data_IF_631563634289
#
_entry.id   IF_631563634289
#
_cell.length_a   1.000
_cell.length_b   1.000
_cell.length_c   1.000
_cell.angle_alpha   90.00
_cell.angle_beta   90.00
_cell.angle_gamma   90.00
#
_symmetry.space_group_name_H-M   'P 1'
#
loop_
_entity.id
_entity.type
_entity.pdbx_description
1 polymer ?
#
# COMPACT_ATOMS: atom_id res chain seq x y z
N UNK A 1 -1.00 24.96 5.81
CA UNK A 1 -1.06 24.07 6.44
C UNK A 1 -1.34 23.47 7.65
N UNK A 2 -2.07 23.77 8.53
CA UNK A 2 -1.73 23.58 10.06
C UNK A 2 -1.19 22.17 10.37
N UNK A 3 -1.04 22.21 11.53
CA UNK A 3 -0.04 21.20 12.12
C UNK A 3 -0.60 19.84 12.02
N UNK A 4 -2.03 19.94 12.07
CA UNK A 4 -3.17 18.84 11.80
C UNK A 4 -3.35 18.25 10.85
N UNK A 5 -3.21 19.03 9.87
CA UNK A 5 -3.54 18.41 8.61
C UNK A 5 -2.27 17.81 8.06
N UNK A 6 -1.18 18.28 8.36
CA UNK A 6 0.27 17.84 7.86
C UNK A 6 0.20 16.21 8.89
N UNK A 7 -0.32 16.29 10.19
CA UNK A 7 -0.17 14.98 10.55
C UNK A 7 -1.46 13.68 9.62
N UNK A 8 -2.34 14.46 9.21
CA UNK A 8 -3.53 13.83 9.13
C UNK A 8 -2.76 12.93 7.17
N UNK A 9 -1.80 13.88 6.63
CA UNK A 9 -1.22 13.96 5.41
C UNK A 9 -0.31 12.38 5.47
N UNK A 10 0.26 12.90 7.20
CA UNK A 10 1.67 11.82 6.89
C UNK A 10 1.03 10.11 7.69
N UNK A 11 -0.09 10.24 7.95
CA UNK A 11 -0.92 9.20 8.69
C UNK A 11 -1.43 8.31 6.95
N UNK A 12 -1.91 9.58 6.17
CA UNK A 12 -2.17 9.00 4.98
C UNK A 12 -1.50 8.32 4.27
N UNK A 13 -0.19 8.99 4.17
CA UNK A 13 0.76 8.40 3.30
C UNK A 13 1.49 7.06 3.59
N UNK A 14 1.55 7.12 5.13
CA UNK A 14 2.09 5.64 5.78
C UNK A 14 0.87 4.35 5.56
N UNK A 15 -0.22 4.66 5.48
CA UNK A 15 -1.30 3.33 4.81
C UNK A 15 -0.86 3.27 3.44
N UNK A 16 -0.75 4.00 3.09
CA UNK A 16 -0.32 3.85 0.99
C UNK A 16 0.65 3.30 1.29
N UNK A 17 2.23 3.82 1.63
CA UNK A 17 2.94 2.67 1.72
C UNK A 17 3.25 1.85 2.14
N UNK A 18 2.40 1.18 3.47
CA UNK A 18 2.03 -0.35 3.61
C UNK A 18 1.65 -1.30 2.95
N UNK A 19 0.30 -0.34 2.32
CA UNK A 19 -0.43 -0.95 1.10
C UNK A 19 0.55 -1.79 0.10
N UNK A 20 0.74 -0.38 -1.02
CA UNK A 20 2.03 -0.83 -1.63
C UNK A 20 3.12 -1.99 -1.45
N UNK A 21 3.34 -2.36 -0.18
CA UNK A 21 4.16 -3.20 0.20
C UNK A 21 3.64 -5.01 0.46
N UNK A 22 2.74 -4.58 0.93
CA UNK A 22 1.83 -5.95 0.95
C UNK A 22 1.24 -6.54 -0.60
N UNK A 23 1.42 -5.72 -1.44
CA UNK A 23 1.77 -6.04 -2.60
C UNK A 23 2.08 -6.56 -3.23
N UNK A 24 3.18 -6.48 -2.82
CA UNK A 24 4.67 -7.58 -3.05
C UNK A 24 4.22 -9.13 -2.90
N UNK A 25 3.66 -9.19 -1.65
CA UNK A 25 3.24 -10.67 -1.44
C UNK A 25 1.51 -10.89 -2.60
N UNK A 26 1.17 -10.95 -3.39
CA UNK A 26 0.36 -10.59 -3.67
C UNK A 26 0.16 -11.43 -4.68
N UNK A 27 1.83 -12.01 -5.70
CA UNK A 27 1.79 -12.82 -6.81
C UNK A 27 2.25 -14.25 -6.07
N UNK A 28 3.10 -14.21 -4.75
CA UNK A 28 3.31 -15.47 -4.26
C UNK A 28 1.87 -16.15 -3.48
N UNK A 29 1.28 -15.29 -2.85
CA UNK A 29 -0.03 -15.46 -2.23
C UNK A 29 -1.19 -16.51 -3.49
N UNK A 30 -1.45 -15.22 -5.00
CA UNK A 30 -2.10 -16.46 -5.55
C UNK A 30 -1.68 -17.26 -5.89
N UNK A 31 -0.36 -17.88 -6.36
CA UNK A 31 0.51 -18.96 -6.63
C UNK A 31 0.22 -20.34 -5.41
N UNK A 32 0.23 -19.40 -4.10
CA UNK A 32 0.13 -20.77 -3.34
C UNK A 32 -0.43 -22.02 -3.05
N UNK A 33 -1.94 -21.99 -3.54
CA UNK A 33 -2.89 -22.80 -3.89
C UNK A 33 -2.28 -24.07 -4.71
N UNK A 34 -1.44 -23.27 -6.24
CA UNK A 34 -0.69 -24.48 -6.99
C UNK A 34 0.93 -25.42 -6.39
N UNK A 35 1.30 -25.16 -5.52
CA UNK A 35 1.89 -25.93 -4.74
C UNK A 35 1.41 -26.64 -3.37
N UNK A 36 0.43 -26.29 -3.08
CA UNK A 36 -0.27 -27.09 -1.79
C UNK A 36 -0.56 -28.88 -2.44
N UNK A 37 -0.84 -29.56 -1.63
CA UNK A 37 -1.66 -30.71 -1.79
C UNK A 37 -3.14 -30.24 -1.73
N UNK A 38 -3.60 -31.26 -2.13
CA UNK A 38 -5.04 -30.68 -2.42
C UNK A 38 -5.99 -32.09 -2.00
N UNK A 39 -7.11 -32.06 -1.85
CA UNK A 39 -7.37 -33.41 -1.45
C UNK A 39 -8.42 -33.62 -3.20
N UNK A 40 -8.56 -33.07 -3.72
CA UNK A 40 -9.16 -32.71 -5.07
C UNK A 40 -9.11 -32.07 -6.47
N UNK A 41 -8.79 -32.37 -7.16
CA UNK A 41 -8.78 -31.06 -8.67
C UNK A 41 -10.08 -29.89 -8.28
N UNK A 42 -10.94 -30.12 -8.24
CA UNK A 42 -12.47 -28.90 -7.99
C UNK A 42 -11.46 -28.59 -6.36
N UNK A 43 -11.11 -28.70 -5.42
CA UNK A 43 -10.34 -28.07 -4.32
C UNK A 43 -9.29 -27.47 -4.59
N UNK A 44 -8.18 -27.85 -5.05
CA UNK A 44 -7.33 -26.63 -5.91
C UNK A 44 -8.07 -25.83 -6.77
N UNK A 45 -8.60 -25.93 -8.14
CA UNK A 45 -9.23 -25.23 -8.62
C UNK A 45 -9.52 -24.18 -7.72
N UNK A 46 -11.00 -24.04 -6.86
CA UNK A 46 -11.58 -23.05 -5.79
C UNK A 46 -10.72 -22.39 -4.77
N UNK A 47 -9.66 -23.10 -4.31
CA UNK A 47 -8.75 -22.52 -3.56
C UNK A 47 -7.96 -21.63 -4.66
N UNK A 48 -7.19 -21.90 -5.90
CA UNK A 48 -6.61 -20.67 -6.93
C UNK A 48 -7.54 -19.75 -7.23
N UNK A 49 -8.99 -19.89 -7.56
CA UNK A 49 -10.10 -19.02 -7.40
C UNK A 49 -10.24 -17.43 -6.92
N UNK A 50 -10.34 -18.93 -5.38
CA UNK A 50 -10.22 -17.78 -4.74
C UNK A 50 -8.79 -16.98 -4.40
N UNK A 51 -7.69 -17.45 -4.33
CA UNK A 51 -7.01 -16.43 -4.10
C UNK A 51 -6.23 -15.59 -5.81
N UNK A 52 -6.90 -15.91 -6.79
CA UNK A 52 -6.94 -14.75 -7.59
C UNK A 52 -7.99 -13.50 -7.44
N UNK A 53 -8.99 -14.11 -7.20
CA UNK A 53 -9.97 -12.89 -6.59
C UNK A 53 -9.59 -12.09 -5.66
N UNK A 54 -9.11 -12.52 -4.37
CA UNK A 54 -8.03 -11.89 -3.36
C UNK A 54 -7.14 -10.90 -3.57
N UNK A 55 -6.10 -11.79 -4.69
CA UNK A 55 -4.92 -10.85 -4.93
C UNK A 55 -6.25 -9.03 -6.11
N UNK A 56 -6.97 -9.49 -6.70
CA UNK A 56 -7.26 -8.57 -7.69
C UNK A 56 -7.89 -7.53 -6.50
N UNK A 57 -8.60 -7.55 -5.37
CA UNK A 57 -9.22 -6.46 -4.25
C UNK A 57 -7.86 -6.14 -3.63
N UNK A 58 -6.94 -6.71 -3.27
CA UNK A 58 -5.82 -5.86 -2.88
C UNK A 58 -5.01 -4.97 -3.88
N UNK A 59 -5.42 -5.82 -4.58
CA UNK A 59 -4.54 -4.26 -6.22
C UNK A 59 -5.66 -3.05 -6.18
N UNK A 60 -6.84 -3.61 -6.34
CA UNK A 60 -7.92 -2.94 -6.27
C UNK A 60 -7.92 -1.73 -4.84
N UNK A 61 -8.05 -2.28 -4.05
CA UNK A 61 -7.65 -1.43 -2.57
C UNK A 61 -7.01 -0.33 -2.47
N UNK A 62 -5.72 -0.78 -3.00
CA UNK A 62 -4.81 -0.03 -2.77
C UNK A 62 -4.47 1.13 -4.11
N UNK A 63 -5.15 0.75 -5.11
CA UNK A 63 -5.71 1.76 -6.25
C UNK A 63 -6.64 2.66 -6.65
N UNK A 64 -7.93 2.20 -5.51
CA UNK A 64 -8.66 3.09 -5.17
C UNK A 64 -8.50 4.54 -3.81
N UNK A 65 -7.11 3.51 -2.98
CA UNK A 65 -6.80 4.51 -2.01
C UNK A 65 -6.05 5.37 -2.79
N UNK A 66 -4.77 5.59 -3.93
CA UNK A 66 -3.93 6.07 -4.38
C UNK A 66 -4.79 7.08 -5.12
N UNK A 67 -5.89 6.67 -5.89
CA UNK A 67 -6.74 7.48 -6.41
C UNK A 67 -7.89 8.43 -5.76
N UNK A 68 -7.81 8.33 -4.61
CA UNK A 68 -8.84 8.93 -3.99
C UNK A 68 -8.07 10.61 -3.63
N UNK A 69 -9.44 11.79 -3.65
CA UNK A 69 -9.35 13.05 -3.95
C UNK A 69 -8.44 13.72 -2.80
N UNK A 70 -8.53 12.57 -1.70
CA UNK A 70 -7.17 13.06 -0.10
C UNK A 70 -6.09 12.99 -1.40
N UNK A 71 -5.70 11.67 -1.44
CA UNK A 71 -4.22 11.07 -1.52
C UNK A 71 -3.79 12.04 -2.90
N UNK A 72 -4.29 11.91 -3.87
CA UNK A 72 -4.21 13.23 -4.81
C UNK A 72 -3.64 14.43 -4.38
N UNK A 73 -4.61 15.53 -3.23
CA UNK A 73 -4.32 16.63 -2.84
C UNK A 73 -3.05 16.46 -2.24
N UNK A 74 -2.57 15.49 -1.46
CA UNK A 74 -1.39 15.88 -0.45
C UNK A 74 -0.55 15.44 -1.76
N UNK A 75 -0.36 14.59 -2.98
CA UNK A 75 0.78 14.72 -3.59
C UNK A 75 0.85 15.62 -4.12
N UNK A 76 0.14 15.99 -4.99
CA UNK A 76 0.06 17.59 -5.35
C UNK A 76 0.59 18.87 -4.57
N UNK A 77 0.33 18.56 -3.33
CA UNK A 77 0.49 19.50 -2.41
C UNK A 77 1.91 19.12 -2.14
N UNK A 78 2.66 18.03 -1.70
CA UNK A 78 3.76 18.06 -1.69
C UNK A 78 4.89 18.26 -2.98
N UNK A 79 4.40 18.10 -4.07
CA UNK A 79 5.26 18.28 -5.48
C UNK A 79 5.05 19.88 -5.26
N UNK A 80 4.17 20.47 -5.13
CA UNK A 80 4.33 21.73 -5.24
C UNK A 80 5.53 22.69 -3.99
N UNK A 81 5.06 21.90 -2.89
CA UNK A 81 6.01 22.36 -1.93
C UNK A 81 7.82 21.74 -2.15
N UNK A 82 8.01 20.87 -2.98
CA UNK A 82 9.45 20.35 -3.30
C UNK A 82 9.99 21.83 -4.77
N UNK A 83 8.80 22.06 -5.58
CA UNK A 83 9.37 23.24 -6.58
C UNK A 83 9.74 24.49 -5.86
N UNK A 84 9.23 25.15 -5.23
CA UNK A 84 9.00 26.39 -4.61
C UNK A 84 9.72 26.21 -3.45
N UNK A 85 9.85 25.46 -2.48
CA UNK A 85 11.19 25.27 -1.88
C UNK A 85 11.75 24.17 -1.35
N UNK A 86 12.93 23.79 -2.36
CA UNK A 86 13.62 22.46 -2.36
C UNK A 86 14.80 22.71 -1.19
N UNK A 87 14.33 22.71 -0.39
CA UNK A 87 15.24 22.79 1.62
C UNK A 87 16.59 21.56 1.40
N UNK A 88 16.70 20.83 -0.04
CA UNK A 88 17.60 19.90 0.07
C UNK A 88 17.19 18.70 0.92
N UNK A 89 16.17 18.72 1.04
CA UNK A 89 15.36 17.56 1.95
C UNK A 89 15.42 15.96 1.28
N UNK A 90 16.19 15.25 1.65
CA UNK A 90 16.84 13.96 1.41
C UNK A 90 15.50 12.83 1.84
N UNK A 91 14.82 12.63 0.09
CA UNK A 91 13.54 11.30 0.70
C UNK A 91 14.24 10.38 1.61
N UNK A 92 13.45 10.09 2.72
CA UNK A 92 13.54 9.26 3.39
C UNK A 92 13.79 7.84 3.07
N UNK A 93 14.92 6.87 3.47
CA UNK A 93 14.65 5.76 3.11
C UNK A 93 13.90 4.50 3.57
N UNK A 94 13.16 3.48 3.15
CA UNK A 94 12.64 2.68 4.47
C UNK A 94 13.36 1.89 5.21
N UNK A 95 14.46 2.26 5.45
CA UNK A 95 15.52 1.66 7.07
C UNK A 95 15.55 2.49 7.80
N UNK A 96 15.33 4.34 7.51
CA UNK A 96 15.21 5.37 8.45
C UNK A 96 14.73 5.51 9.69
N UNK A 97 13.43 5.07 9.62
CA UNK A 97 12.69 4.96 10.84
C UNK A 97 11.83 3.52 11.15
N UNK A 98 12.59 3.57 12.33
CA UNK A 98 12.22 1.81 12.57
C UNK A 98 10.74 1.52 12.67
N UNK A 99 9.70 2.12 12.70
CA UNK A 99 8.37 1.93 12.89
C UNK A 99 7.43 2.15 11.46
N UNK A 100 7.93 2.18 11.24
CA UNK A 100 8.16 2.69 9.29
C UNK A 100 6.98 1.68 8.66
N UNK A 101 7.27 0.33 9.03
CA UNK A 101 5.54 -0.70 8.60
C UNK A 101 5.07 -1.19 9.73
N UNK A 102 4.95 -0.34 11.14
CA UNK A 102 3.66 -0.36 11.71
C UNK A 102 2.62 0.42 11.44
N UNK A 103 1.40 -0.37 11.62
CA UNK A 103 -0.08 0.37 11.07
C UNK A 103 0.28 1.44 12.56
N UNK A 104 -0.53 2.67 12.59
CA UNK A 104 -0.75 3.79 13.50
C UNK A 104 -2.04 3.05 14.28
N UNK A 105 -1.82 2.94 15.51
CA UNK A 105 -2.75 2.99 16.36
C UNK A 105 -3.93 3.78 16.22
N UNK A 106 -4.88 3.79 16.15
CA UNK A 106 -6.43 4.77 16.57
C UNK A 106 -6.27 5.61 18.09
#
# INVERSE_FOLDING_TARGET
>A
MDEAELNQAMKRLKLLYIKARLLRGTIPKMLDPLVQKHPSPDALFQAFVKAVVDARLDVQEFTDLMTDGTSEQIFAQAEKSEEVNSLGIKRWKHMDHPDWFKMDKE
#
